data_IF_538155137777
#
_entry.id   IF_538155137777
#
_cell.length_a   1.000
_cell.length_b   1.000
_cell.length_c   1.000
_cell.angle_alpha   90.00
_cell.angle_beta   90.00
_cell.angle_gamma   90.00
#
_symmetry.space_group_name_H-M   'P 1'
#
loop_
_entity.id
_entity.type
_entity.pdbx_description
1 polymer ?
#
# COMPACT_ATOMS: atom_id res chain seq x y z
N UNK A 1 0.90 -22.29 11.37
CA UNK A 1 1.73 -21.39 11.00
C UNK A 1 1.23 -20.08 10.31
N UNK A 2 1.49 -19.06 10.51
CA UNK A 2 1.22 -18.01 9.87
C UNK A 2 2.14 -17.36 8.52
N UNK A 3 2.01 -17.52 7.54
CA UNK A 3 3.36 -17.73 6.43
C UNK A 3 3.93 -16.25 6.30
N UNK A 4 3.07 -15.14 6.70
CA UNK A 4 3.85 -13.88 6.93
C UNK A 4 4.02 -13.29 7.97
N UNK A 5 5.20 -13.48 8.59
CA UNK A 5 6.02 -13.21 9.71
C UNK A 5 6.69 -11.74 10.10
N UNK A 6 7.12 -12.07 10.56
CA UNK A 6 7.88 -10.30 11.39
C UNK A 6 9.06 -10.67 10.04
N UNK A 7 9.67 -11.50 9.83
CA UNK A 7 11.05 -11.23 8.79
C UNK A 7 10.38 -11.31 7.64
N UNK A 8 9.31 -11.92 7.09
CA UNK A 8 8.69 -11.42 5.82
C UNK A 8 8.41 -10.03 5.57
N UNK A 9 7.51 -9.67 6.84
CA UNK A 9 6.83 -8.35 6.99
C UNK A 9 8.26 -7.52 6.59
N UNK A 10 9.64 -7.49 7.29
CA UNK A 10 10.47 -6.47 7.00
C UNK A 10 10.96 -7.12 5.47
N UNK A 11 11.40 -7.75 5.25
CA UNK A 11 11.89 -7.86 3.83
C UNK A 11 11.17 -7.03 3.21
N UNK A 12 9.77 -6.86 2.67
CA UNK A 12 8.62 -6.56 2.30
C UNK A 12 8.94 -5.20 2.57
N UNK A 13 9.07 -4.48 3.64
CA UNK A 13 9.16 -3.30 4.05
C UNK A 13 10.20 -2.31 3.19
N UNK A 14 11.90 -3.51 3.47
CA UNK A 14 12.83 -2.65 2.89
C UNK A 14 12.55 -2.95 1.24
N UNK A 15 12.36 -4.03 0.45
CA UNK A 15 11.90 -3.97 -0.93
C UNK A 15 11.22 -2.93 -1.10
N UNK A 16 9.64 -2.44 -0.41
CA UNK A 16 9.11 -1.22 -1.15
C UNK A 16 9.87 0.31 -0.62
N UNK A 17 10.59 0.01 0.22
CA UNK A 17 10.85 2.10 0.63
C UNK A 17 12.02 1.81 -0.38
N UNK A 18 13.03 0.92 -0.60
CA UNK A 18 14.21 1.18 -1.87
C UNK A 18 14.13 1.37 -2.93
N UNK A 19 12.88 1.09 -3.64
CA UNK A 19 12.39 0.74 -5.09
C UNK A 19 11.28 1.68 -5.51
N UNK A 20 10.45 2.26 -4.78
CA UNK A 20 8.95 2.59 -4.70
C UNK A 20 8.66 3.92 -4.11
N UNK A 21 9.47 4.06 -3.17
CA UNK A 21 9.29 5.47 -2.39
C UNK A 21 10.52 6.50 -2.93
N UNK A 22 9.47 7.78 -3.20
CA UNK A 22 8.47 8.38 -3.04
C UNK A 22 7.23 7.83 -4.19
N UNK A 23 6.10 7.61 -3.93
CA UNK A 23 5.12 7.38 -5.13
C UNK A 23 4.19 7.45 -4.43
N UNK A 24 3.75 8.99 -6.17
CA UNK A 24 2.03 9.29 -6.15
C UNK A 24 1.14 8.01 -5.94
N UNK A 25 0.21 7.98 -5.51
CA UNK A 25 -1.47 7.35 -5.46
C UNK A 25 -1.98 7.56 -6.93
N UNK A 26 -2.29 6.71 -8.03
CA UNK A 26 -2.93 6.93 -8.68
C UNK A 26 -4.78 6.40 -8.79
N UNK A 27 -4.74 5.40 -8.09
CA UNK A 27 -5.83 5.08 -7.69
C UNK A 27 -6.01 4.35 -6.51
N UNK A 28 -7.02 3.45 -5.99
CA UNK A 28 -7.83 3.06 -4.78
C UNK A 28 -8.29 1.79 -5.43
N UNK A 29 -8.49 0.77 -4.84
CA UNK A 29 -9.42 -0.44 -5.14
C UNK A 29 -9.44 -1.26 -4.40
N UNK A 30 -10.31 -1.91 -3.85
CA UNK A 30 -11.18 -2.87 -2.79
C UNK A 30 -11.47 -4.24 -3.73
N UNK A 31 -10.88 -5.32 -3.32
CA UNK A 31 -11.18 -6.48 -3.75
C UNK A 31 -12.46 -7.56 -2.97
N UNK A 32 -12.12 -7.29 -1.57
CA UNK A 32 -12.42 -7.86 -0.88
C UNK A 32 -13.13 -7.13 0.68
N UNK A 33 -13.89 -7.27 1.37
CA UNK A 33 -13.71 -6.72 2.62
C UNK A 33 -12.28 -6.44 3.69
N UNK A 34 -11.32 -6.95 3.62
CA UNK A 34 -10.10 -7.51 3.73
C UNK A 34 -8.80 -6.70 3.25
N UNK A 35 -9.15 -6.77 1.92
CA UNK A 35 -7.87 -6.51 0.94
C UNK A 35 -8.01 -5.12 -0.07
N UNK A 36 -7.38 -3.81 0.25
CA UNK A 36 -7.06 -2.92 -0.40
C UNK A 36 -5.83 -2.95 -1.14
N UNK A 37 -6.10 -2.66 -2.80
CA UNK A 37 -4.90 -2.38 -3.42
C UNK A 37 -4.41 -0.62 -3.83
N UNK A 38 -3.23 0.05 -3.43
CA UNK A 38 -3.11 1.51 -3.94
C UNK A 38 -1.85 0.98 -5.10
N UNK A 39 -2.42 1.69 -6.06
CA UNK A 39 -1.83 1.95 -7.20
C UNK A 39 -0.69 3.08 -6.98
N UNK A 40 0.43 2.51 -6.75
CA UNK A 40 2.37 3.77 -6.88
C UNK A 40 2.41 3.83 -8.30
N UNK A 41 2.27 5.22 -8.35
CA UNK A 41 3.23 5.66 -9.38
C UNK A 41 4.22 6.34 -9.51
N UNK A 42 5.80 5.76 -9.72
CA UNK A 42 6.94 6.51 -9.76
C UNK A 42 7.19 7.29 -11.13
N UNK A 43 7.85 8.09 -11.42
CA UNK A 43 8.91 8.42 -12.47
C UNK A 43 8.64 7.79 -13.59
N UNK A 44 8.99 6.00 -13.49
CA UNK A 44 9.43 5.49 -14.34
C UNK A 44 8.40 4.11 -14.28
N UNK A 45 7.63 3.77 -13.65
CA UNK A 45 6.98 2.77 -13.37
C UNK A 45 5.98 2.87 -12.37
N UNK A 46 5.09 1.72 -13.16
CA UNK A 46 3.72 2.16 -11.38
C UNK A 46 3.20 0.12 -11.39
N UNK A 47 2.93 0.74 -9.95
CA UNK A 47 2.67 -0.92 -9.72
C UNK A 47 1.89 -1.12 -8.45
N UNK A 48 1.23 -2.04 -7.84
CA UNK A 48 0.23 -2.04 -6.87
C UNK A 48 0.98 -2.21 -5.52
N UNK A 49 0.55 -1.75 -4.58
CA UNK A 49 0.61 -2.05 -3.55
C UNK A 49 -0.64 -2.99 -2.73
N UNK A 50 -0.38 -4.02 -2.28
CA UNK A 50 -1.83 -4.99 -1.63
C UNK A 50 -1.70 -4.47 -0.20
N UNK A 51 -2.39 -4.56 0.33
CA UNK A 51 -2.96 -4.46 2.07
C UNK A 51 -3.75 -5.47 2.51
N UNK A 52 -3.60 -6.00 3.17
CA UNK A 52 -4.46 -6.99 3.44
C UNK A 52 -4.67 -7.40 5.14
N UNK A 53 -5.99 -7.30 5.70
CA UNK A 53 -6.32 -7.52 7.42
C UNK A 53 -6.58 -8.90 7.54
N UNK A 54 -6.83 -9.57 6.24
CA UNK A 54 -7.76 -10.77 7.10
C UNK A 54 -7.12 -11.46 7.99
N UNK A 55 -8.15 -12.19 9.12
CA UNK A 55 -7.47 -12.55 10.45
C UNK A 55 -6.65 -13.86 10.08
N UNK A 56 -7.11 -14.79 9.20
CA UNK A 56 -5.53 -15.48 8.85
C UNK A 56 -4.98 -15.24 8.18
N UNK A 57 -4.76 -14.35 7.30
CA UNK A 57 -3.88 -14.04 5.65
C UNK A 57 -3.59 -12.53 5.92
N UNK A 58 -3.31 -11.83 6.95
CA UNK A 58 -2.66 -10.33 6.61
C UNK A 58 -1.27 -10.40 6.01
N UNK A 59 -1.11 -9.45 5.53
CA UNK A 59 -0.27 -9.52 4.29
C UNK A 59 0.15 -8.13 3.72
N UNK A 60 1.36 -7.94 3.46
CA UNK A 60 1.62 -6.26 2.33
C UNK A 60 2.90 -7.27 1.67
N UNK A 61 2.07 -6.65 0.26
CA UNK A 61 3.46 -6.61 -0.51
C UNK A 61 2.83 -5.80 -1.73
N UNK A 62 3.70 -5.82 -2.91
CA UNK A 62 3.57 -5.50 -4.41
C UNK A 62 3.25 -6.11 -5.14
N UNK A 63 2.35 -6.09 -6.00
CA UNK A 63 1.40 -7.07 -6.97
C UNK A 63 1.13 -6.36 -8.12
N UNK A 64 1.18 -7.38 -8.89
CA UNK A 64 0.79 -7.09 -10.63
C UNK A 64 -0.63 -6.41 -11.00
N UNK A 65 -0.97 -6.39 -11.86
CA UNK A 65 -2.27 -5.17 -11.53
C UNK A 65 -3.69 -6.32 -11.22
N UNK A 66 -4.08 -5.25 -10.76
CA UNK A 66 -5.28 -6.22 -9.90
C UNK A 66 -6.91 -5.83 -10.98
N UNK A 67 -7.64 -6.84 -11.13
CA UNK A 67 -8.74 -6.30 -11.17
C UNK A 67 -10.06 -5.82 -10.79
N UNK A 68 -10.22 -4.80 -11.90
CA UNK A 68 -11.35 -4.14 -10.73
C UNK A 68 -12.16 -4.81 -10.26
N UNK A 69 -12.78 -4.38 -9.49
CA UNK A 69 -14.26 -4.85 -8.44
C UNK A 69 -15.00 -4.31 -8.95
N UNK A 70 -16.36 -4.60 -9.74
CA UNK A 70 -17.60 -4.34 -9.96
C UNK A 70 -18.37 -4.00 -8.65
N UNK A 71 -18.20 -3.98 -7.24
CA UNK A 71 -18.71 -3.65 -6.24
C UNK A 71 -18.21 -2.67 -5.71
N UNK A 72 -19.19 -1.32 -4.95
CA UNK A 72 -18.57 -0.18 -4.54
C UNK A 72 -18.40 -0.55 -2.91
N UNK A 73 -16.84 -0.73 -2.48
CA UNK A 73 -16.92 -0.48 -0.58
C UNK A 73 -16.80 1.01 -0.11
N UNK A 74 -17.40 0.65 1.11
CA UNK A 74 -17.33 1.79 1.75
C UNK A 74 -15.97 2.67 2.00
N UNK A 75 -15.33 1.30 2.46
CA UNK A 75 -13.64 1.90 2.62
C UNK A 75 -13.03 2.39 1.89
N UNK A 76 -13.45 1.41 0.46
CA UNK A 76 -12.48 2.10 -0.76
C UNK A 76 -12.90 3.73 -1.14
N UNK A 77 -14.13 3.86 -0.73
CA UNK A 77 -14.78 5.37 -0.75
C UNK A 77 -13.80 6.45 0.30
N UNK A 78 -13.20 6.08 1.26
CA UNK A 78 -12.78 6.51 2.02
C UNK A 78 -11.15 6.69 1.92
N UNK A 79 -10.92 5.85 1.22
CA UNK A 79 -9.42 5.28 1.12
C UNK A 79 -8.95 6.29 -0.46
N UNK A 80 -9.83 6.42 -1.20
CA UNK A 80 -10.15 7.61 -2.90
C UNK A 80 -9.43 8.63 -2.43
N UNK A 81 -9.65 9.45 -1.03
CA UNK A 81 -9.03 10.51 -0.52
C UNK A 81 -7.50 10.40 -0.76
N UNK A 82 -6.92 9.46 -0.61
CA UNK A 82 -5.38 8.94 -0.82
C UNK A 82 -5.01 9.62 -1.87
N UNK A 83 -6.25 9.45 -3.32
CA UNK A 83 -5.86 9.75 -4.44
C UNK A 83 -4.70 10.65 -5.16
N UNK A 84 -3.73 11.30 -5.41
CA UNK A 84 -3.13 12.49 -5.63
C UNK A 84 -1.82 12.62 -4.91
N UNK A 85 -2.58 12.22 -3.60
CA UNK A 85 -1.07 12.22 -2.57
C UNK A 85 0.02 11.15 -2.95
N UNK A 86 1.27 11.78 -2.16
CA UNK A 86 2.38 11.21 -2.53
C UNK A 86 2.70 10.14 -1.32
N UNK A 87 2.91 8.79 -1.17
CA UNK A 87 3.47 8.22 -0.07
C UNK A 87 5.12 8.51 -0.18
N UNK A 88 5.63 8.74 1.27
CA UNK A 88 6.71 9.25 1.17
C UNK A 88 7.62 8.60 1.71
N UNK A 89 6.88 8.46 2.80
CA UNK A 89 7.45 7.02 4.02
C UNK A 89 7.03 5.99 3.94
N UNK A 90 7.26 4.74 4.39
CA UNK A 90 6.43 3.90 5.19
C UNK A 90 7.95 3.86 6.80
N UNK A 91 7.00 3.83 8.06
CA UNK A 91 7.47 3.72 9.15
C UNK A 91 7.50 2.20 9.82
N UNK A 92 8.51 1.68 10.64
CA UNK A 92 8.32 0.70 11.26
C UNK A 92 8.84 1.60 12.75
N UNK A 93 7.29 1.57 13.39
CA UNK A 93 7.32 2.21 15.40
C UNK A 93 7.94 1.88 16.19
N UNK A 94 7.94 0.11 15.92
CA UNK A 94 9.08 -0.36 16.58
C UNK A 94 9.20 -1.99 16.09
N UNK A 95 10.90 -2.28 16.22
CA UNK A 95 11.36 -3.16 15.07
C UNK A 95 10.55 -5.18 15.41
N UNK A 96 10.27 -4.95 16.22
CA UNK A 96 9.54 -6.32 17.22
C UNK A 96 8.14 -6.14 16.23
N UNK A 97 7.32 -5.34 16.02
CA UNK A 97 6.06 -5.29 15.74
C UNK A 97 5.85 -5.16 14.46
N UNK A 98 4.92 -6.18 14.11
CA UNK A 98 4.11 -6.30 12.47
C UNK A 98 2.78 -4.94 12.68
N UNK A 99 3.68 -3.68 12.17
CA UNK A 99 3.23 -2.34 12.47
C UNK A 99 3.70 -1.50 11.87
N UNK A 100 3.10 -1.48 10.26
CA UNK A 100 3.81 -0.76 9.51
C UNK A 100 2.84 1.31 9.32
N UNK A 101 3.57 2.17 9.31
CA UNK A 101 2.68 3.76 9.80
C UNK A 101 3.22 4.13 7.62
N UNK A 102 1.92 4.23 7.14
CA UNK A 102 2.15 4.68 5.74
C UNK A 102 1.86 6.49 5.84
N UNK A 103 2.72 7.40 5.26
CA UNK A 103 2.65 8.09 5.42
C UNK A 103 2.71 9.01 3.79
N UNK A 104 1.72 10.11 4.06
CA UNK A 104 1.18 10.30 3.15
C UNK A 104 1.22 11.96 2.86
N UNK A 105 1.72 12.64 1.66
CA UNK A 105 1.88 14.16 1.56
C UNK A 105 1.36 14.62 0.25
N UNK A 106 0.62 15.67 0.32
CA UNK A 106 0.76 16.34 -0.83
C UNK A 106 1.74 16.95 -1.84
N UNK A 107 1.90 16.85 -2.92
CA UNK A 107 2.33 16.37 -4.39
C UNK A 107 2.17 18.51 -4.94
N UNK A 108 3.38 19.16 -3.99
CA UNK A 108 3.47 20.33 -4.54
C UNK A 108 4.08 20.59 -5.81
N UNK A 109 3.54 21.39 -6.89
CA UNK A 109 4.06 21.27 -8.50
C UNK A 109 4.40 22.64 -7.86
N UNK A 110 6.28 23.14 -8.04
CA UNK A 110 6.78 24.07 -7.78
C UNK A 110 6.69 24.72 -9.54
N UNK A 111 5.73 25.72 -9.97
CA UNK A 111 5.96 26.07 -11.37
C UNK A 111 7.09 26.86 -11.74
#
# INVERSE_FOLDING_TARGET
MQPFDLTTLVAVYHDVVSHWLPARIDNVVQTDLSTVHLSLRTFNARQWLTLCWHPQAARLHLSEQVAMSREVFQFQQLLLRLKGLALVAIQQPDPWERVLVLEFAQVVRVR
#
